data_IF_288716936969
#
_entry.id   IF_288716936969
#
_cell.length_a   1.000
_cell.length_b   1.000
_cell.length_c   1.000
_cell.angle_alpha   90.00
_cell.angle_beta   90.00
_cell.angle_gamma   90.00
#
_symmetry.space_group_name_H-M   'P 1'
#
loop_
_entity.id
_entity.type
_entity.pdbx_description
1 polymer ?
#
# COMPACT_ATOMS: atom_id res chain seq x y z
N UNK A 1 8.97 -8.49 11.42
CA UNK A 1 7.91 -8.62 10.49
C UNK A 1 9.00 -8.55 9.13
N UNK A 2 9.53 -9.91 8.14
CA UNK A 2 10.70 -9.59 7.16
C UNK A 2 10.02 -10.06 6.12
N UNK A 3 8.48 -10.31 6.02
CA UNK A 3 7.86 -10.42 4.75
C UNK A 3 8.57 -9.71 3.48
N UNK A 4 9.47 -9.93 2.49
CA UNK A 4 10.09 -9.44 2.05
C UNK A 4 10.16 -10.50 0.46
N UNK A 5 9.22 -11.91 0.85
CA UNK A 5 9.21 -12.90 -0.25
C UNK A 5 8.45 -12.20 -1.28
N UNK A 6 8.85 -12.72 -2.61
CA UNK A 6 7.95 -12.43 -3.68
C UNK A 6 6.74 -12.94 -4.32
N UNK A 7 5.95 -13.03 -3.43
CA UNK A 7 5.23 -14.48 -3.23
C UNK A 7 5.27 -15.66 -4.40
N UNK A 8 4.80 -16.67 -4.03
CA UNK A 8 5.44 -17.67 -4.84
C UNK A 8 4.01 -18.29 -6.05
N UNK A 9 3.51 -17.27 -5.72
CA UNK A 9 2.11 -17.69 -6.67
C UNK A 9 2.22 -17.52 -8.22
N UNK A 10 2.19 -19.31 -8.99
CA UNK A 10 1.97 -19.30 -9.95
C UNK A 10 0.78 -18.90 -10.82
N UNK A 11 0.97 -17.68 -12.47
CA UNK A 11 2.20 -17.91 -13.11
C UNK A 11 3.68 -17.24 -11.73
N UNK A 12 4.47 -17.43 -11.76
CA UNK A 12 5.44 -16.32 -11.18
C UNK A 12 5.60 -15.00 -11.87
N UNK A 13 5.51 -14.33 -11.29
CA UNK A 13 5.02 -12.64 -11.74
C UNK A 13 5.45 -11.91 -10.68
N UNK A 14 6.90 -10.70 -10.55
CA UNK A 14 6.97 -10.17 -9.86
C UNK A 14 5.70 -9.02 -8.71
N UNK A 15 5.22 -9.81 -8.05
CA UNK A 15 3.77 -9.30 -7.34
C UNK A 15 3.99 -8.99 -5.83
N UNK A 16 4.15 -8.06 -5.32
CA UNK A 16 3.84 -7.77 -3.72
C UNK A 16 2.85 -7.36 -3.68
N UNK A 17 1.43 -7.89 -3.88
CA UNK A 17 0.28 -7.16 -4.11
C UNK A 17 -0.38 -8.31 -3.24
N UNK A 18 -1.19 -7.74 -2.09
CA UNK A 18 -2.36 -8.15 -1.43
C UNK A 18 -3.20 -7.74 -1.74
N UNK A 19 -4.67 -8.59 -1.73
CA UNK A 19 -5.53 -7.61 -1.91
C UNK A 19 -6.51 -6.93 -1.07
N UNK A 20 -7.03 -5.71 -0.90
CA UNK A 20 -7.48 -5.51 0.29
C UNK A 20 -9.10 -5.45 -0.51
N UNK A 21 -10.14 -6.09 0.87
CA UNK A 21 -11.43 -6.18 0.58
C UNK A 21 -11.92 -4.60 -0.30
N UNK A 22 -13.10 -4.57 -1.05
CA UNK A 22 -13.78 -3.29 -1.41
C UNK A 22 -14.15 -2.41 -0.18
N UNK A 23 -14.70 -3.15 0.48
CA UNK A 23 -15.23 -2.65 1.75
C UNK A 23 -14.36 -1.50 2.66
N UNK A 24 -12.92 -2.14 2.41
CA UNK A 24 -11.61 -1.47 3.11
C UNK A 24 -11.16 -0.23 2.63
N UNK A 25 -11.65 -0.08 1.68
CA UNK A 25 -12.08 1.25 0.50
C UNK A 25 -12.84 2.08 0.67
N UNK A 26 -12.55 3.49 0.89
CA UNK A 26 -13.69 4.71 1.02
C UNK A 26 -13.17 5.87 -0.01
N UNK A 27 -13.72 6.38 -0.48
CA UNK A 27 -12.90 7.71 -1.51
C UNK A 27 -13.72 8.39 -1.69
N UNK A 28 -13.63 9.82 -1.42
CA UNK A 28 -14.06 10.86 -1.88
C UNK A 28 -12.68 12.60 -2.30
N UNK A 29 -12.74 12.23 -3.37
CA UNK A 29 -11.78 13.15 -4.27
C UNK A 29 -12.06 14.47 -4.10
N UNK A 30 -13.28 14.53 -4.48
CA UNK A 30 -14.16 15.90 -4.34
C UNK A 30 -14.18 17.14 -3.10
N UNK A 31 -14.10 16.09 -1.65
CA UNK A 31 -13.32 16.16 -0.52
C UNK A 31 -11.76 16.52 -0.39
N UNK A 32 -11.32 15.63 -0.95
CA UNK A 32 -10.19 15.27 -0.80
C UNK A 32 -9.67 13.93 0.62
N UNK A 33 -10.57 13.29 0.68
CA UNK A 33 -10.47 12.53 1.73
C UNK A 33 -10.23 10.68 0.97
N UNK A 34 -9.82 10.17 1.80
CA UNK A 34 -9.87 8.57 1.96
C UNK A 34 -9.74 7.98 2.88
N UNK A 35 -9.85 6.41 2.91
CA UNK A 35 -9.80 5.42 3.90
C UNK A 35 -9.17 4.60 3.36
N UNK A 36 -8.12 3.58 3.84
CA UNK A 36 -7.85 1.98 3.52
C UNK A 36 -7.82 1.34 5.20
N UNK A 37 -8.63 0.35 5.30
CA UNK A 37 -8.58 -0.10 6.78
C UNK A 37 -8.43 -1.75 5.76
N UNK A 38 -7.37 -2.87 6.29
CA UNK A 38 -7.15 -4.14 6.37
C UNK A 38 -6.66 -4.62 7.61
N UNK A 39 -7.23 -5.75 8.19
CA UNK A 39 -7.63 -6.41 9.52
C UNK A 39 -7.00 -7.91 9.34
N UNK A 40 -5.80 -8.27 10.27
CA UNK A 40 -5.27 -9.80 10.09
C UNK A 40 -4.81 -10.31 8.54
N UNK A 41 -4.50 -9.09 8.04
CA UNK A 41 -3.65 -9.37 6.87
C UNK A 41 -2.63 -10.57 7.09
N UNK A 42 -1.98 -12.07 6.68
CA UNK A 42 -1.69 -13.10 6.87
C UNK A 42 -0.48 -12.70 5.73
N UNK A 43 0.80 -12.04 6.80
CA UNK A 43 2.48 -12.04 6.60
C UNK A 43 3.51 -13.40 6.87
N UNK A 44 4.11 -13.66 6.34
CA UNK A 44 5.16 -14.51 6.86
C UNK A 44 6.47 -13.83 7.45
N UNK A 45 6.96 -14.00 8.76
CA UNK A 45 8.21 -13.37 9.29
C UNK A 45 9.35 -14.35 9.14
N UNK A 46 10.54 -13.56 8.22
CA UNK A 46 11.40 -14.60 8.03
C UNK A 46 12.12 -14.43 8.89
N UNK A 47 12.33 -13.41 10.04
CA UNK A 47 13.37 -13.12 11.01
C UNK A 47 14.37 -12.13 9.96
N UNK A 48 14.81 -12.57 9.24
CA UNK A 48 15.77 -11.50 8.27
C UNK A 48 15.94 -11.36 6.40
N UNK A 49 16.14 -10.75 5.88
CA UNK A 49 16.23 -10.44 4.58
C UNK A 49 16.46 -11.28 3.91
N UNK A 50 17.91 -11.96 4.20
CA UNK A 50 18.50 -12.91 3.60
C UNK A 50 17.99 -14.20 3.22
N UNK A 51 17.25 -14.49 4.47
CA UNK A 51 16.46 -15.45 4.10
C UNK A 51 14.88 -15.26 3.58
N UNK A 52 13.94 -14.26 3.32
CA UNK A 52 12.87 -13.47 2.89
C UNK A 52 13.09 -13.68 1.47
N UNK A 53 14.39 -13.49 1.04
CA UNK A 53 14.56 -13.04 -0.63
C UNK A 53 15.43 -14.70 -1.07
N UNK A 54 16.11 -15.46 -0.44
CA UNK A 54 17.10 -16.30 -0.38
C UNK A 54 16.47 -17.11 -0.18
N UNK A 55 15.48 -17.55 0.82
CA UNK A 55 15.62 -18.91 1.56
C UNK A 55 16.75 -19.00 2.64
N UNK A 56 16.94 -20.27 2.82
CA UNK A 56 18.43 -21.37 3.17
C UNK A 56 18.37 -20.81 5.35
N UNK A 57 17.49 -20.04 5.72
CA UNK A 57 17.35 -19.94 7.28
C UNK A 57 16.47 -20.57 8.21
N UNK A 58 16.18 -20.56 9.28
CA UNK A 58 15.38 -20.77 10.32
C UNK A 58 13.73 -20.84 9.55
N UNK A 59 13.19 -22.30 9.84
CA UNK A 59 11.64 -21.92 9.57
C UNK A 59 10.86 -20.45 9.83
N UNK A 60 10.11 -19.81 8.88
CA UNK A 60 9.36 -18.69 9.09
C UNK A 60 8.23 -18.72 9.99
N UNK A 61 8.16 -17.51 10.50
CA UNK A 61 7.09 -17.73 11.47
C UNK A 61 5.55 -17.18 11.15
N UNK A 62 4.25 -17.76 11.28
CA UNK A 62 3.25 -17.19 10.55
C UNK A 62 3.06 -15.29 11.73
N UNK A 63 2.75 -14.53 11.04
CA UNK A 63 2.57 -13.24 11.20
C UNK A 63 1.02 -12.62 10.45
N UNK A 64 0.71 -11.93 11.41
CA UNK A 64 -0.77 -10.52 10.69
C UNK A 64 -0.29 -9.81 10.99
N UNK A 65 -0.97 -8.52 9.99
CA UNK A 65 -0.63 -7.18 10.15
C UNK A 65 -2.39 -6.39 10.28
N UNK A 66 -2.64 -5.90 10.91
CA UNK A 66 -3.65 -4.51 10.66
C UNK A 66 -3.33 -3.83 10.66
N UNK A 67 -4.01 -2.58 9.84
CA UNK A 67 -3.72 -1.19 9.48
C UNK A 67 -5.22 -0.28 8.80
N UNK A 68 -4.77 1.02 9.35
CA UNK A 68 -5.47 1.63 9.15
C UNK A 68 -4.67 2.97 8.47
N UNK A 69 -5.40 3.63 7.57
CA UNK A 69 -4.34 4.69 6.48
C UNK A 69 -5.72 6.16 6.24
N UNK A 70 -5.73 6.57 6.51
CA UNK A 70 -6.71 8.34 6.53
C UNK A 70 -5.97 9.03 5.79
N UNK A 71 -6.50 9.60 4.53
CA UNK A 71 -6.00 10.71 4.00
C UNK A 71 -6.92 11.71 4.11
N UNK A 72 -6.65 12.72 4.03
CA UNK A 72 -7.42 13.80 4.28
C UNK A 72 -7.07 15.49 3.91
N UNK A 73 -7.35 16.88 3.53
CA UNK A 73 -7.28 17.95 2.74
C UNK A 73 -6.91 17.89 1.26
N UNK A 74 -6.72 18.96 0.77
CA UNK A 74 -6.50 19.54 0.07
C UNK A 74 -5.67 20.86 -0.31
N UNK A 75 -4.10 20.46 -0.27
CA UNK A 75 -3.27 20.88 -0.50
C UNK A 75 -2.68 22.00 -1.65
N UNK A 76 -3.00 20.59 -3.14
CA UNK A 76 -2.86 21.05 -4.33
C UNK A 76 -3.65 20.01 -5.28
N UNK A 77 -4.21 20.31 -6.06
CA UNK A 77 -5.02 19.55 -7.69
C UNK A 77 -3.48 19.67 -8.21
N UNK A 78 -3.62 18.31 -8.76
CA UNK A 78 -2.31 18.24 -10.11
C UNK A 78 -3.29 17.12 -11.11
N UNK A 79 -2.81 18.41 -12.30
CA UNK A 79 -3.65 17.03 -13.36
C UNK A 79 -2.06 16.78 -14.29
N UNK A 80 -1.86 15.47 -14.41
CA UNK A 80 -0.59 15.64 -15.43
C UNK A 80 -1.16 14.81 -16.81
N UNK A 81 -0.84 14.68 -18.27
CA UNK A 81 -1.10 14.13 -19.23
C UNK A 81 0.51 14.39 -19.62
N UNK A 82 1.00 12.88 -19.85
CA UNK A 82 1.73 12.49 -21.07
C UNK A 82 0.95 11.68 -22.32
N UNK A 83 1.10 12.27 -23.71
CA UNK A 83 0.35 11.84 -24.78
C UNK A 83 1.49 11.45 -26.01
N UNK A 84 2.53 10.41 -25.26
CA UNK A 84 3.49 10.16 -25.62
C UNK A 84 2.50 8.80 -27.02
N UNK A 85 2.59 8.80 -28.48
CA UNK A 85 2.53 7.75 -29.10
C UNK A 85 3.09 6.43 -29.38
N UNK A 86 4.34 6.49 -28.58
CA UNK A 86 4.84 5.12 -28.60
C UNK A 86 4.88 4.40 -27.38
N UNK A 87 5.17 5.10 -26.27
CA UNK A 87 4.88 4.67 -24.92
C UNK A 87 3.56 4.27 -24.08
N UNK A 88 2.91 5.44 -24.85
CA UNK A 88 0.66 5.11 -24.50
C UNK A 88 0.66 6.02 -23.49
N UNK A 89 -0.43 6.31 -23.95
CA UNK A 89 -0.78 7.67 -23.21
C UNK A 89 -1.21 7.09 -21.68
N UNK A 90 -0.42 8.50 -20.57
CA UNK A 90 -1.01 8.49 -19.42
C UNK A 90 -1.58 9.77 -19.29
N UNK A 91 -2.87 9.74 -18.45
CA UNK A 91 -3.34 11.30 -17.73
C UNK A 91 -3.91 10.60 -16.31
N UNK A 92 -3.73 11.55 -14.92
CA UNK A 92 -4.61 11.68 -14.09
C UNK A 92 -4.49 13.32 -13.53
N UNK A 93 -5.66 12.77 -12.46
CA UNK A 93 -5.74 14.22 -11.66
C UNK A 93 -5.59 13.84 -9.85
N UNK A 94 -4.64 14.57 -9.50
CA UNK A 94 -4.56 14.05 -8.50
C UNK A 94 -4.46 15.01 -7.60
N UNK A 95 -5.07 14.67 -5.95
CA UNK A 95 -4.72 15.99 -4.55
C UNK A 95 -3.72 15.76 -4.06
N UNK A 96 -2.84 16.41 -4.43
CA UNK A 96 -2.30 15.76 -3.00
C UNK A 96 -2.01 16.70 -1.38
N UNK A 97 -1.82 15.75 -0.42
CA UNK A 97 -2.45 16.02 0.82
C UNK A 97 -1.95 15.75 2.20
N UNK A 98 -2.59 15.21 2.96
CA UNK A 98 -1.57 14.20 4.16
C UNK A 98 -2.30 13.44 4.65
N UNK A 99 -1.54 12.19 4.67
CA UNK A 99 -2.05 11.04 5.82
C UNK A 99 -1.45 10.67 6.90
N UNK A 100 -2.65 10.01 7.53
CA UNK A 100 -2.08 9.68 9.06
C UNK A 100 -2.06 7.74 8.52
N UNK A 101 -1.22 6.81 9.67
CA UNK A 101 -1.53 5.93 9.30
C UNK A 101 -1.47 5.33 11.16
N UNK A 102 -2.08 3.96 11.22
CA UNK A 102 -1.78 3.51 12.56
C UNK A 102 -2.05 1.84 12.46
N UNK A 103 -0.91 1.01 12.84
CA UNK A 103 -0.83 -0.33 12.48
C UNK A 103 -0.39 -1.36 14.04
N UNK A 104 -0.97 -2.42 14.04
CA UNK A 104 -0.82 -3.85 14.58
C UNK A 104 0.09 -4.69 14.01
N UNK A 105 0.78 -5.75 14.50
CA UNK A 105 1.32 -6.51 13.89
C UNK A 105 1.57 -7.74 14.85
N UNK A 106 1.50 -9.06 14.54
CA UNK A 106 1.91 -10.50 15.55
C UNK A 106 2.94 -11.04 14.62
N UNK A 107 3.61 -11.71 15.25
CA UNK A 107 4.61 -12.75 15.15
C UNK A 107 4.66 -13.49 16.15
N UNK A 108 4.93 -15.05 16.12
CA UNK A 108 4.48 -15.96 17.38
C UNK A 108 4.02 -15.28 18.35
N UNK A 109 4.60 -15.10 19.52
CA UNK A 109 4.52 -14.60 20.87
C UNK A 109 5.00 -12.91 20.79
N UNK A 110 5.14 -12.31 19.91
CA UNK A 110 5.34 -11.23 19.99
C UNK A 110 4.34 -10.30 19.17
N UNK A 111 3.99 -9.01 19.71
CA UNK A 111 3.20 -7.99 19.56
C UNK A 111 3.86 -6.33 19.11
N UNK A 112 3.45 -5.74 18.45
CA UNK A 112 3.72 -4.45 17.87
C UNK A 112 2.63 -3.69 17.37
N UNK A 113 2.75 -2.57 17.85
CA UNK A 113 1.50 -1.71 17.84
C UNK A 113 2.28 -0.16 17.42
N UNK A 114 1.84 0.60 16.20
CA UNK A 114 2.60 2.27 16.64
C UNK A 114 1.61 3.38 17.21
N UNK A 115 2.14 4.23 17.21
CA UNK A 115 1.48 5.23 18.26
C UNK A 115 -0.16 5.18 17.43
N UNK A 116 -1.02 5.96 18.28
CA UNK A 116 -2.62 6.21 17.97
C UNK A 116 -2.40 7.31 16.56
N UNK A 117 -3.36 6.79 15.52
CA UNK A 117 -3.40 7.41 14.26
C UNK A 117 -2.97 9.63 14.34
N UNK A 118 -3.68 9.77 15.36
CA UNK A 118 -3.72 11.07 15.35
C UNK A 118 -2.24 11.79 15.36
N UNK A 119 -1.15 10.98 16.13
CA UNK A 119 0.20 11.44 16.50
C UNK A 119 1.20 11.08 15.15
N UNK A 120 0.68 10.23 14.46
CA UNK A 120 1.20 9.98 12.29
C UNK A 120 1.15 11.10 11.75
N UNK A 121 2.30 11.19 10.92
CA UNK A 121 2.51 12.07 10.04
C UNK A 121 2.94 11.89 8.76
N UNK A 122 2.94 12.13 7.61
CA UNK A 122 3.22 12.00 6.47
C UNK A 122 4.27 12.86 5.46
N UNK A 123 5.28 12.50 5.39
CA UNK A 123 6.40 13.53 4.53
C UNK A 123 5.45 13.83 3.12
N UNK A 124 4.74 13.03 2.72
CA UNK A 124 4.12 13.01 1.35
C UNK A 124 2.84 12.09 1.42
N UNK A 125 1.46 13.13 0.60
CA UNK A 125 0.07 12.33 0.64
C UNK A 125 -0.38 12.42 -1.09
N UNK A 126 -0.85 11.40 -1.45
CA UNK A 126 -1.98 11.62 -2.50
C UNK A 126 -3.28 11.04 -2.93
N UNK A 127 -3.63 11.55 -3.55
CA UNK A 127 -5.30 10.69 -3.67
C UNK A 127 -5.52 11.06 -5.19
N UNK A 128 -5.76 10.43 -5.95
CA UNK A 128 -6.41 10.93 -7.42
C UNK A 128 -7.05 9.77 -8.46
N UNK A 129 -7.17 9.87 -8.91
CA UNK A 129 -7.91 8.76 -10.89
C UNK A 129 -6.77 8.67 -11.72
N UNK A 130 -6.42 7.72 -11.73
CA UNK A 130 -4.89 7.62 -13.06
C UNK A 130 -5.62 7.02 -13.81
N UNK A 131 -5.63 6.94 -15.41
CA UNK A 131 -5.53 6.36 -16.45
C UNK A 131 -4.32 6.15 -17.09
N UNK A 132 -4.01 4.91 -17.18
CA UNK A 132 -2.91 3.77 -17.57
C UNK A 132 -3.16 3.59 -18.83
N UNK A 133 -2.13 3.61 -20.10
CA UNK A 133 -2.11 2.46 -21.28
C UNK A 133 -3.33 2.47 -21.93
N UNK A 134 -4.23 4.27 -22.41
CA UNK A 134 -4.79 4.40 -23.00
C UNK A 134 -4.73 4.40 -24.75
N UNK A 135 -4.14 4.44 -25.70
CA UNK A 135 -4.07 4.58 -26.84
C UNK A 135 -5.19 5.85 -27.28
N UNK A 136 -4.94 6.83 -27.45
CA UNK A 136 -5.73 8.33 -27.58
C UNK A 136 -5.88 7.74 -28.98
N UNK A 137 -6.89 7.47 -29.84
CA UNK A 137 -7.45 8.03 -30.58
C UNK A 137 -7.49 9.42 -31.21
#
# INVERSE_FOLDING_TARGET
MHDLNPSLFPPLGLFWTIAIPVGGIQVNLGKGVATMEAQNVAVIDYGDIGNALFGGGPTPVPASVSFKVAWSGVGERVNIKNSDPVFGGYAGEFIRNTAQMEWTGTAGDYTFVSDPLATSSSAFAEIGRERNGSFFP
#
